data_IF_877768380682
#
_entry.id   IF_877768380682
#
_cell.length_a   1.000
_cell.length_b   1.000
_cell.length_c   1.000
_cell.angle_alpha   90.00
_cell.angle_beta   90.00
_cell.angle_gamma   90.00
#
_symmetry.space_group_name_H-M   'P 1'
#
loop_
_entity.id
_entity.type
_entity.pdbx_description
1 polymer ?
#
# COMPACT_ATOMS: atom_id res chain seq x y z
N UNK A 1 12.65 5.12 -3.05
CA UNK A 1 12.56 4.11 -3.88
C UNK A 1 12.07 4.78 -5.72
N UNK A 2 13.24 4.38 -6.47
CA UNK A 2 12.72 4.95 -8.02
C UNK A 2 12.53 3.41 -9.27
N UNK A 3 11.71 4.03 -10.05
CA UNK A 3 11.71 2.83 -11.19
C UNK A 3 12.29 3.63 -12.42
N UNK A 4 12.77 2.70 -13.00
CA UNK A 4 13.68 2.92 -14.42
C UNK A 4 12.91 3.88 -15.18
N UNK A 5 12.06 4.03 -15.22
CA UNK A 5 11.10 4.71 -16.27
C UNK A 5 9.88 6.40 -16.09
N UNK A 6 9.77 6.11 -14.71
CA UNK A 6 9.25 7.07 -13.62
C UNK A 6 10.38 8.28 -14.11
N UNK A 7 9.64 9.55 -14.03
CA UNK A 7 10.00 11.25 -13.91
C UNK A 7 10.13 11.68 -12.57
N UNK A 8 11.37 11.41 -11.55
CA UNK A 8 10.91 12.80 -10.78
C UNK A 8 11.01 14.31 -10.80
N UNK A 9 9.88 14.94 -9.88
CA UNK A 9 9.86 16.02 -9.74
C UNK A 9 11.16 16.74 -9.19
N UNK A 10 11.97 17.76 -9.53
CA UNK A 10 12.99 18.46 -8.88
C UNK A 10 13.12 18.52 -7.47
N UNK A 11 11.61 18.66 -6.50
CA UNK A 11 11.68 18.84 -4.98
C UNK A 11 11.07 17.64 -4.77
N UNK A 12 11.14 16.47 -4.95
CA UNK A 12 10.94 15.25 -4.52
C UNK A 12 11.86 14.63 -3.19
N UNK A 13 12.92 14.86 -3.59
CA UNK A 13 14.04 14.49 -2.44
C UNK A 13 14.47 15.39 -1.40
N UNK A 14 13.91 16.68 -1.82
CA UNK A 14 13.82 17.48 -0.66
C UNK A 14 12.63 17.77 0.14
N UNK A 15 11.37 17.57 -0.53
CA UNK A 15 10.17 17.55 0.29
C UNK A 15 9.71 16.19 1.16
N UNK A 16 10.53 15.28 0.96
CA UNK A 16 9.85 13.76 1.27
C UNK A 16 10.59 13.94 1.90
N UNK A 17 12.29 14.06 2.68
CA UNK A 17 13.37 14.57 3.56
C UNK A 17 12.99 15.32 4.50
N UNK A 18 12.23 16.71 4.62
CA UNK A 18 11.94 17.60 5.17
C UNK A 18 10.97 16.65 6.20
N UNK A 19 9.67 16.32 5.43
CA UNK A 19 8.83 15.62 6.20
C UNK A 19 9.08 14.36 6.75
N UNK A 20 9.93 13.55 6.73
CA UNK A 20 10.71 12.68 7.57
C UNK A 20 11.52 12.82 8.61
N UNK A 21 12.07 13.89 8.50
CA UNK A 21 12.67 14.84 9.49
C UNK A 21 11.82 15.87 10.58
N UNK A 22 10.15 15.92 10.64
CA UNK A 22 9.49 16.39 11.45
C UNK A 22 9.44 15.81 12.55
N UNK A 23 9.93 14.61 12.59
CA UNK A 23 9.93 13.16 13.79
C UNK A 23 10.53 12.21 13.36
N UNK A 24 11.08 11.66 14.51
CA UNK A 24 11.77 10.25 14.52
C UNK A 24 10.60 9.69 14.57
N UNK A 25 9.22 9.95 15.21
CA UNK A 25 8.40 8.86 14.60
C UNK A 25 7.81 8.63 12.91
N UNK A 26 8.23 9.52 12.04
CA UNK A 26 7.89 9.23 10.45
C UNK A 26 9.30 8.41 10.20
N UNK A 27 8.16 7.33 9.93
CA UNK A 27 9.19 5.71 9.09
C UNK A 27 9.15 6.02 7.85
N UNK A 28 7.92 6.24 7.23
CA UNK A 28 8.09 6.60 5.54
C UNK A 28 7.40 8.16 5.14
N UNK A 29 7.72 8.14 4.00
CA UNK A 29 7.09 9.17 3.54
C UNK A 29 6.94 9.26 2.00
N UNK A 30 4.91 8.93 1.05
CA UNK A 30 4.75 8.83 0.31
C UNK A 30 4.08 10.20 -0.64
N UNK A 31 4.28 10.01 -1.58
CA UNK A 31 3.84 11.04 -2.53
C UNK A 31 2.62 11.00 -3.22
N UNK A 32 2.02 11.72 -3.91
CA UNK A 32 0.86 11.79 -5.17
C UNK A 32 1.87 11.60 -6.59
N UNK A 33 1.54 10.83 -7.34
CA UNK A 33 1.75 11.55 -8.46
C UNK A 33 1.09 11.77 -10.19
N UNK A 34 1.60 12.38 -11.02
CA UNK A 34 0.52 12.03 -12.21
C UNK A 34 1.11 11.57 -13.05
N UNK A 35 0.20 11.02 -14.12
CA UNK A 35 0.56 9.95 -15.40
C UNK A 35 1.01 10.44 -16.47
N UNK A 36 1.77 9.85 -17.12
CA UNK A 36 2.52 9.87 -18.43
C UNK A 36 2.27 8.96 -19.31
N UNK A 37 1.88 9.09 -20.55
CA UNK A 37 2.63 8.04 -21.26
C UNK A 37 4.18 7.82 -22.00
N UNK A 38 4.06 6.65 -22.76
CA UNK A 38 5.61 6.25 -22.86
C UNK A 38 6.12 7.41 -23.86
N UNK A 39 5.88 8.30 -24.43
CA UNK A 39 6.56 9.56 -24.69
C UNK A 39 6.46 10.86 -24.02
N UNK A 40 6.33 10.89 -22.52
CA UNK A 40 5.91 11.40 -21.82
C UNK A 40 4.79 12.49 -21.74
N UNK A 41 3.86 12.95 -22.52
CA UNK A 41 2.81 13.75 -22.54
C UNK A 41 1.91 12.73 -21.09
N UNK A 42 1.70 14.38 -20.81
CA UNK A 42 0.23 13.59 -19.52
C UNK A 42 -0.62 12.81 -20.30
N UNK A 43 -1.04 12.18 -18.83
CA UNK A 43 -2.50 11.46 -19.48
C UNK A 43 -3.58 12.08 -18.24
N UNK A 44 -4.42 12.37 -18.88
CA UNK A 44 -5.70 13.11 -17.58
C UNK A 44 -6.68 12.82 -17.73
N UNK A 45 -6.87 11.56 -17.88
CA UNK A 45 -8.42 10.44 -17.78
C UNK A 45 -8.13 9.43 -17.03
N UNK A 46 -7.34 9.55 -15.95
CA UNK A 46 -6.97 8.61 -14.56
C UNK A 46 -8.31 7.96 -14.07
N UNK A 47 -9.85 8.24 -14.30
CA UNK A 47 -10.66 7.80 -13.93
C UNK A 47 -10.73 6.62 -15.15
N UNK A 48 -10.43 6.44 -16.79
CA UNK A 48 -10.53 5.28 -17.02
C UNK A 48 -9.43 4.06 -16.29
N UNK A 49 -8.94 4.71 -15.94
CA UNK A 49 -7.95 3.45 -15.21
C UNK A 49 -8.48 2.67 -13.72
N UNK A 50 -8.06 1.63 -13.60
CA UNK A 50 -8.12 0.95 -11.74
C UNK A 50 -7.31 1.43 -11.01
N UNK A 51 -7.43 2.69 -10.68
CA UNK A 51 -6.80 3.45 -9.20
C UNK A 51 -7.37 2.87 -8.37
N UNK A 52 -6.19 3.53 -7.20
CA UNK A 52 -6.87 3.26 -5.71
C UNK A 52 -7.78 4.28 -5.61
N UNK A 53 -9.14 4.18 -4.63
CA UNK A 53 -9.52 5.37 -4.18
C UNK A 53 -9.33 6.77 -3.42
N UNK A 54 -8.20 5.98 -2.66
CA UNK A 54 -7.49 7.55 -1.99
C UNK A 54 -6.62 7.85 -3.19
N UNK A 55 -6.16 7.75 -4.53
CA UNK A 55 -5.10 8.58 -5.14
C UNK A 55 -6.57 9.76 -5.77
N UNK A 56 -8.00 9.20 -6.03
CA UNK A 56 -9.09 10.06 -6.65
C UNK A 56 -9.63 10.66 -5.27
N UNK A 57 -9.00 10.42 -3.63
CA UNK A 57 -9.87 11.15 -3.05
C UNK A 57 -9.54 13.09 -2.64
N UNK A 58 -9.91 14.19 -2.05
CA UNK A 58 -9.68 15.27 -1.22
C UNK A 58 -8.29 14.63 0.10
N UNK A 59 -7.24 15.25 -0.40
CA UNK A 59 -6.37 15.24 0.86
C UNK A 59 -6.23 16.86 1.11
N UNK A 60 -5.49 16.95 2.40
CA UNK A 60 -5.03 18.23 3.14
C UNK A 60 -3.25 17.55 2.88
N UNK A 61 -2.70 18.30 2.53
CA UNK A 61 -1.20 18.78 2.37
C UNK A 61 -0.69 17.66 2.68
N UNK A 62 -0.89 17.67 3.98
CA UNK A 62 0.07 16.18 4.37
C UNK A 62 -1.25 15.30 5.71
N UNK A 63 -0.67 13.98 4.79
CA UNK A 63 -2.17 13.17 5.80
C UNK A 63 -1.40 12.06 6.35
N UNK A 64 -1.83 11.26 7.84
CA UNK A 64 -1.05 9.94 8.07
C UNK A 64 -2.02 8.80 7.57
N UNK A 65 -0.90 7.77 6.92
CA UNK A 65 -1.54 6.74 6.24
C UNK A 65 -1.41 5.53 7.67
N UNK A 66 -2.68 5.24 8.50
CA UNK A 66 -2.17 4.63 9.21
C UNK A 66 -2.03 3.30 9.35
N UNK A 67 -1.52 2.67 10.23
CA UNK A 67 -1.25 0.73 9.56
C UNK A 67 -2.62 0.18 9.30
N UNK A 68 -3.84 0.51 10.25
CA UNK A 68 -5.30 0.19 9.39
C UNK A 68 -5.70 0.74 8.50
N UNK A 69 -5.20 2.00 7.69
CA UNK A 69 -5.63 1.87 6.20
C UNK A 69 -4.74 1.18 5.58
N UNK A 70 -3.54 1.38 5.19
CA UNK A 70 -2.70 0.57 4.81
C UNK A 70 -3.16 -0.97 4.86
N UNK A 71 -3.59 -1.94 5.62
CA UNK A 71 -3.90 -3.07 6.26
C UNK A 71 -5.32 -3.40 5.02
N UNK A 72 -5.51 -2.36 4.62
CA UNK A 72 -6.74 -2.92 3.86
C UNK A 72 -6.38 -2.78 2.36
N UNK A 73 -5.49 -2.47 2.04
CA UNK A 73 -4.73 -2.39 0.66
C UNK A 73 -3.57 -1.03 0.75
N UNK A 74 -2.34 -1.25 -1.06
CA UNK A 74 -2.02 -0.58 -0.48
C UNK A 74 -2.16 1.11 -1.77
N UNK A 75 -1.85 2.10 -1.19
CA UNK A 75 -2.80 3.02 -1.61
C UNK A 75 -2.06 3.96 -2.91
N UNK A 76 -0.57 4.19 -2.87
CA UNK A 76 -0.08 4.71 -3.79
C UNK A 76 1.47 3.59 -4.43
N UNK A 77 2.01 4.23 -5.06
CA UNK A 77 3.00 3.51 -5.92
C UNK A 77 4.04 3.25 -5.19
N UNK A 78 5.15 2.37 -5.17
CA UNK A 78 6.09 2.42 -4.63
C UNK A 78 7.26 3.30 -5.27
N UNK A 79 7.65 3.71 -6.05
CA UNK A 79 8.05 5.20 -6.95
C UNK A 79 8.16 6.03 -6.12
N UNK A 80 7.03 6.48 -5.44
CA UNK A 80 6.38 7.76 -4.42
C UNK A 80 7.35 7.46 -3.54
N UNK A 81 8.16 6.30 -2.66
CA UNK A 81 8.56 6.14 -1.84
C UNK A 81 9.83 6.69 -1.23
N UNK A 82 9.47 7.31 -0.13
CA UNK A 82 11.10 7.42 1.01
C UNK A 82 10.66 6.89 2.52
N UNK A 83 12.06 6.45 2.61
CA UNK A 83 11.21 5.17 3.81
C UNK A 83 12.79 5.49 4.95
N UNK A 84 12.86 5.14 5.81
CA UNK A 84 13.68 5.23 7.13
C UNK A 84 14.43 3.83 6.62
N UNK A 85 16.46 3.65 6.91
CA UNK A 85 16.71 2.91 6.79
C UNK A 85 16.16 1.51 8.06
N UNK A 86 15.97 2.08 9.43
CA UNK A 86 15.23 1.16 10.39
C UNK A 86 14.50 0.16 9.68
N UNK A 87 13.51 1.00 9.02
CA UNK A 87 12.29 0.05 8.45
C UNK A 87 12.90 -0.85 7.14
N UNK A 88 13.70 -0.34 6.38
CA UNK A 88 14.41 -1.62 5.05
C UNK A 88 15.20 -2.55 6.27
N UNK A 89 15.90 -2.22 7.33
CA UNK A 89 16.53 -3.53 8.36
C UNK A 89 15.72 -4.67 8.16
N UNK A 90 14.60 -4.65 9.27
CA UNK A 90 12.82 -5.17 9.41
C UNK A 90 12.88 -5.93 8.25
N UNK A 91 12.51 -5.10 6.90
CA UNK A 91 12.06 -5.34 5.46
C UNK A 91 13.08 -6.75 5.52
N UNK A 92 14.47 -6.33 5.03
CA UNK A 92 15.55 -7.78 5.26
C UNK A 92 15.58 -9.06 5.97
N UNK A 93 14.72 -8.77 6.83
CA UNK A 93 14.45 -10.21 7.82
C UNK A 93 13.25 -10.38 7.46
N UNK A 94 12.39 -10.02 7.21
CA UNK A 94 10.72 -10.26 7.04
C UNK A 94 9.98 -10.32 5.54
N UNK A 95 10.76 -9.64 4.64
CA UNK A 95 10.11 -9.93 3.51
C UNK A 95 10.32 -11.39 2.39
N UNK A 96 9.34 -11.56 2.06
CA UNK A 96 8.91 -12.88 1.13
C UNK A 96 8.47 -12.75 0.24
N UNK A 97 7.96 -13.48 -0.89
CA UNK A 97 7.10 -13.23 -2.09
C UNK A 97 5.78 -13.16 -1.86
N UNK A 98 4.99 -13.06 -1.20
CA UNK A 98 3.68 -13.58 -0.88
C UNK A 98 2.91 -11.90 -0.95
N UNK A 99 3.61 -10.78 -0.47
CA UNK A 99 3.02 -9.60 -0.21
C UNK A 99 4.04 -8.37 -1.35
N UNK A 100 3.27 -7.97 -2.15
CA UNK A 100 4.42 -6.94 -2.90
C UNK A 100 5.37 -5.86 -1.93
N UNK A 101 6.74 -5.96 -2.42
CA UNK A 101 7.63 -5.74 -2.43
C UNK A 101 7.77 -4.12 -1.57
N UNK A 102 7.16 -3.30 -2.16
CA UNK A 102 6.98 -1.65 -1.60
C UNK A 102 6.48 -1.60 -0.70
N UNK A 103 4.99 -2.45 -0.35
CA UNK A 103 3.86 -2.41 0.44
C UNK A 103 4.23 -3.15 1.64
N UNK A 104 4.77 -3.89 1.63
CA UNK A 104 5.67 -4.38 2.75
C UNK A 104 6.85 -3.26 3.99
N UNK A 105 7.61 -2.09 2.51
CA UNK A 105 7.98 -1.73 3.26
C UNK A 105 7.03 -0.27 4.21
N UNK A 106 6.10 -0.12 3.65
CA UNK A 106 4.79 0.62 4.01
C UNK A 106 4.08 0.08 5.21
N UNK A 107 3.60 -1.51 5.16
CA UNK A 107 3.02 -1.47 6.46
C UNK A 107 4.28 -1.54 7.07
N UNK A 108 5.43 -1.81 7.25
CA UNK A 108 6.79 -2.55 8.58
C UNK A 108 6.96 -0.83 8.94
N UNK A 109 6.63 0.09 8.20
CA UNK A 109 6.95 1.53 8.65
C UNK A 109 6.07 2.33 9.16
N UNK A 110 4.62 1.66 9.01
CA UNK A 110 3.56 1.63 9.54
C UNK A 110 3.03 1.52 10.71
N UNK A 111 3.96 0.30 11.17
CA UNK A 111 3.94 -1.06 12.56
C UNK A 111 5.50 -0.30 13.44
N UNK A 112 5.88 0.37 12.72
CA UNK A 112 7.28 0.96 13.51
C UNK A 112 6.95 2.69 13.86
N UNK A 113 5.98 3.20 13.16
CA UNK A 113 5.88 4.68 13.32
C UNK A 113 4.86 4.98 12.67
N UNK A 114 5.03 6.24 11.81
CA UNK A 114 4.01 6.92 11.20
C UNK A 114 4.58 6.70 9.77
N UNK A 115 3.68 7.17 9.39
CA UNK A 115 3.26 7.02 7.41
C UNK A 115 2.90 8.03 6.97
N UNK A 116 4.06 8.85 6.70
CA UNK A 116 2.76 10.67 5.83
C UNK A 116 3.03 10.54 4.33
N UNK A 117 1.28 10.65 4.13
CA UNK A 117 1.13 11.00 2.32
C UNK A 117 1.20 12.69 2.55
N UNK A 118 2.25 12.81 1.51
CA UNK A 118 2.22 14.14 1.08
C UNK A 118 1.30 14.31 -0.63
N UNK A 119 0.32 15.18 0.53
CA UNK A 119 -0.74 15.20 -1.37
C UNK A 119 0.00 16.42 -2.47
N UNK A 120 1.28 16.00 -3.12
CA UNK A 120 2.06 16.82 -4.20
C UNK A 120 2.37 15.82 -4.87
N UNK A 121 2.44 15.86 -6.58
CA UNK A 121 2.47 14.97 -7.44
C UNK A 121 4.05 14.68 -7.54
N UNK A 122 4.52 14.30 -6.98
CA UNK A 122 6.42 14.23 -6.95
C UNK A 122 7.16 13.53 -8.11
N UNK A 123 6.21 12.62 -8.82
CA UNK A 123 6.69 11.20 -9.53
C UNK A 123 5.48 11.75 -10.93
N UNK A 124 5.82 11.60 -11.88
CA UNK A 124 5.66 11.42 -13.17
C UNK A 124 5.71 9.88 -13.89
N UNK A 125 4.50 9.25 -12.85
CA UNK A 125 4.63 7.90 -13.18
C UNK A 125 4.30 7.42 -14.73
N UNK A 126 4.94 6.54 -15.33
CA UNK A 126 5.42 6.32 -17.30
C UNK A 126 4.01 4.69 -16.97
N UNK A 127 3.02 5.09 -17.83
CA UNK A 127 2.03 3.89 -18.12
C UNK A 127 2.45 3.23 -19.26
N UNK A 128 2.88 1.89 -19.45
CA UNK A 128 3.44 1.05 -20.60
C UNK A 128 2.37 0.14 -20.61
N UNK A 129 2.20 -1.35 -21.90
CA UNK A 129 0.98 -2.04 -21.78
C UNK A 129 1.84 -2.72 -21.17
N UNK A 130 2.44 -3.12 -20.27
CA UNK A 130 2.89 -4.29 -19.24
C UNK A 130 2.61 -3.70 -17.85
N UNK A 131 2.64 -2.66 -17.34
CA UNK A 131 2.46 -2.04 -16.14
C UNK A 131 1.42 -3.23 -15.24
N UNK A 132 2.93 -3.96 -14.56
CA UNK A 132 2.59 -5.55 -13.67
C UNK A 132 1.45 -5.12 -12.55
N UNK A 133 1.00 -3.62 -12.37
CA UNK A 133 0.18 -3.62 -10.81
C UNK A 133 -0.89 -2.50 -11.25
N UNK A 134 -1.98 -1.95 -11.11
CA UNK A 134 -2.42 -0.64 -10.46
C UNK A 134 -2.96 0.36 -11.65
N UNK A 135 -2.72 0.26 -12.78
CA UNK A 135 -3.24 0.69 -13.87
C UNK A 135 -4.18 0.22 -15.35
N UNK A 136 -4.67 -1.21 -15.20
CA UNK A 136 -5.31 -2.10 -16.30
C UNK A 136 -6.47 -0.87 -16.40
N UNK A 137 -7.09 -1.03 -17.91
CA UNK A 137 -8.80 0.16 -17.86
C UNK A 137 -9.49 -1.11 -16.76
N UNK A 138 -10.81 -0.18 -17.01
CA UNK A 138 -11.95 -0.85 -15.69
C UNK A 138 -12.07 -2.06 -16.49
N UNK A 139 -12.05 -3.41 -16.11
CA UNK A 139 -12.54 -4.48 -16.21
C UNK A 139 -14.13 -4.69 -14.92
N UNK A 140 -15.22 -5.59 -15.68
CA UNK A 140 -15.78 -6.07 -14.57
C UNK A 140 -15.24 -6.80 -13.33
N UNK A 141 -15.61 -6.75 -12.32
CA UNK A 141 -15.31 -7.20 -11.08
C UNK A 141 -15.21 -8.27 -10.80
N UNK A 142 -13.49 -9.12 -11.13
CA UNK A 142 -13.51 -10.40 -10.57
C UNK A 142 -14.09 -10.91 -9.11
N UNK A 143 -15.14 -12.01 -9.27
CA UNK A 143 -15.91 -12.58 -8.38
C UNK A 143 -14.77 -13.23 -7.73
N UNK A 144 -14.08 -13.23 -6.34
CA UNK A 144 -13.56 -13.87 -5.57
C UNK A 144 -14.04 -15.11 -4.84
N UNK A 145 -13.48 -16.19 -5.14
CA UNK A 145 -13.93 -17.75 -4.97
C UNK A 145 -14.10 -17.74 -3.83
N UNK A 146 -15.74 -18.17 -3.59
CA UNK A 146 -16.37 -18.79 -2.10
C UNK A 146 -15.55 -19.81 -1.68
N UNK A 147 -14.61 -20.54 -1.92
CA UNK A 147 -14.21 -21.88 -1.34
C UNK A 147 -13.55 -21.60 -0.06
N UNK A 148 -13.04 -22.77 0.61
CA UNK A 148 -12.83 -22.96 1.83
C UNK A 148 -11.40 -22.41 1.37
N UNK A 149 -10.46 -21.49 2.29
CA UNK A 149 -9.30 -21.21 1.96
C UNK A 149 -7.81 -22.82 2.34
N UNK A 150 -7.30 -23.21 1.43
CA UNK A 150 -6.69 -24.45 1.86
C UNK A 150 -5.35 -23.76 2.53
N UNK A 151 -5.12 -22.83 2.29
CA UNK A 151 -3.76 -22.07 3.49
C UNK A 151 -3.94 -21.04 4.01
N UNK A 152 -3.83 -20.63 5.22
CA UNK A 152 -3.84 -18.98 5.90
C UNK A 152 -3.66 -18.26 4.83
N UNK A 153 -4.46 -16.56 4.58
CA UNK A 153 -4.13 -15.26 4.34
C UNK A 153 -2.90 -15.00 4.41
N UNK A 154 -2.21 -14.97 3.34
CA UNK A 154 -1.20 -14.59 3.10
C UNK A 154 -0.56 -13.07 3.65
N UNK A 155 -1.70 -12.34 4.20
CA UNK A 155 -1.29 -11.01 5.33
C UNK A 155 -1.43 -11.40 6.67
N UNK A 156 -2.06 -11.97 7.00
CA UNK A 156 -2.03 -12.80 8.27
C UNK A 156 -0.67 -13.36 8.48
N UNK A 157 -0.11 -14.31 7.78
CA UNK A 157 0.73 -15.26 7.73
C UNK A 157 1.97 -13.60 7.85
N UNK A 158 2.32 -12.49 6.94
CA UNK A 158 2.84 -11.47 7.05
C UNK A 158 2.80 -11.13 8.30
N UNK A 159 1.68 -10.61 8.81
CA UNK A 159 1.64 -9.73 10.01
C UNK A 159 2.30 -10.65 11.43
N UNK A 160 2.47 -12.00 11.07
CA UNK A 160 2.58 -12.71 12.34
C UNK A 160 4.22 -12.62 12.29
N UNK A 161 4.58 -13.01 11.35
CA UNK A 161 6.04 -13.15 10.90
C UNK A 161 6.88 -11.62 11.08
N UNK A 162 6.03 -10.41 10.87
CA UNK A 162 6.80 -8.64 11.00
C UNK A 162 6.37 -8.80 13.12
N UNK A 163 5.28 -9.59 13.26
CA UNK A 163 5.47 -9.37 15.38
C UNK A 163 6.56 -10.40 15.90
N UNK A 164 6.91 -11.31 15.34
CA UNK A 164 8.09 -11.89 15.88
C UNK A 164 9.75 -10.92 15.76
N UNK A 165 9.19 -10.15 15.04
CA UNK A 165 10.88 -9.13 14.40
C UNK A 165 10.56 -7.78 15.52
N UNK A 166 9.73 -7.41 15.14
CA UNK A 166 8.83 -6.14 15.83
C UNK A 166 7.42 -5.86 16.85
N UNK A 167 7.34 -4.83 17.51
CA UNK A 167 6.07 -4.91 18.57
C UNK A 167 5.08 -4.45 17.81
N UNK A 168 4.70 -5.12 17.72
CA UNK A 168 3.36 -4.36 16.48
C UNK A 168 1.88 -4.55 16.74
N UNK A 169 1.77 -2.75 17.67
CA UNK A 169 0.37 -3.06 18.18
C UNK A 169 -0.64 -3.82 17.31
N UNK A 170 -1.93 -4.25 18.01
CA UNK A 170 -2.93 -4.93 17.58
C UNK A 170 -2.84 -6.11 16.34
N UNK A 171 -2.03 -6.95 16.63
CA UNK A 171 -1.87 -7.34 15.09
C UNK A 171 -2.96 -8.72 15.20
N UNK A 172 -3.82 -9.19 16.44
CA UNK A 172 -4.87 -10.12 16.27
C UNK A 172 -5.92 -9.30 15.23
N UNK A 173 -5.72 -8.02 15.79
CA UNK A 173 -6.88 -7.32 15.08
C UNK A 173 -7.09 -7.43 13.48
N UNK A 174 -5.63 -6.67 13.05
CA UNK A 174 -5.57 -6.63 11.50
C UNK A 174 -5.39 -8.52 10.80
N UNK A 175 -4.64 -9.11 11.88
CA UNK A 175 -5.32 -10.67 11.14
C UNK A 175 -6.51 -11.12 10.70
N UNK A 176 -7.65 -11.17 11.85
CA UNK A 176 -8.81 -11.43 11.70
C UNK A 176 -9.43 -10.37 10.60
N UNK A 177 -9.21 -9.07 10.87
CA UNK A 177 -9.79 -8.06 9.66
C UNK A 177 -9.62 -8.92 8.40
N UNK A 178 -8.07 -9.47 7.84
CA UNK A 178 -7.76 -10.34 6.68
C UNK A 178 -8.74 -11.64 6.55
N UNK A 179 -8.91 -12.40 7.17
CA UNK A 179 -9.86 -13.24 7.54
C UNK A 179 -11.24 -13.25 7.15
N UNK A 180 -11.63 -12.07 8.06
CA UNK A 180 -13.22 -11.49 7.57
C UNK A 180 -13.29 -10.97 6.13
N UNK A 181 -12.31 -10.74 5.28
CA UNK A 181 -12.36 -10.57 3.73
C UNK A 181 -12.62 -11.83 3.06
N UNK A 182 -12.55 -13.30 3.59
CA UNK A 182 -12.42 -14.32 2.69
C UNK A 182 -14.09 -14.76 2.34
N UNK A 183 -14.94 -14.32 1.63
CA UNK A 183 -16.30 -14.86 1.13
C UNK A 183 -16.84 -15.95 2.09
N UNK A 184 -15.97 -17.09 1.89
CA UNK A 184 -16.41 -18.65 2.91
C UNK A 184 -16.47 -18.09 3.88
N UNK A 185 -15.42 -17.15 4.63
CA UNK A 185 -15.71 -17.66 6.28
C UNK A 185 -16.71 -16.13 6.45
N UNK A 186 -16.80 -15.68 6.27
CA UNK A 186 -18.11 -14.53 6.06
C UNK A 186 -19.38 -14.83 5.75
N UNK A 187 -19.60 -16.42 5.43
CA UNK A 187 -20.91 -16.82 4.85
C UNK A 187 -21.00 -17.45 6.11
N UNK A 188 -20.26 -18.59 6.62
CA UNK A 188 -20.14 -19.08 7.78
C UNK A 188 -19.93 -18.05 8.95
N UNK A 189 -19.96 -17.22 9.33
CA UNK A 189 -20.30 -16.19 10.11
C UNK A 189 -21.60 -16.37 10.35
N UNK A 190 -22.06 -15.59 8.91
CA UNK A 190 -23.44 -15.28 8.86
C UNK A 190 -24.26 -16.53 9.46
N UNK A 191 -24.05 -17.61 8.44
CA UNK A 191 -24.97 -18.60 8.99
C UNK A 191 -24.98 -19.11 10.21
N UNK A 192 -23.88 -18.83 11.12
CA UNK A 192 -24.04 -19.25 12.85
C UNK A 192 -25.05 -17.98 13.61
N UNK A 193 -24.27 -16.62 13.33
CA UNK A 193 -25.53 -15.12 14.01
C UNK A 193 -26.63 -15.33 13.20
N UNK A 194 -27.09 -15.65 12.30
CA UNK A 194 -28.69 -15.76 11.75
C UNK A 194 -29.07 -16.98 12.09
N UNK A 195 -28.81 -17.53 13.20
CA UNK A 195 -29.67 -19.09 13.63
C UNK A 195 -29.54 -19.79 12.51
N UNK A 196 -28.84 -21.30 12.72
CA UNK A 196 -29.72 -22.04 12.39
C UNK A 196 -31.24 -22.71 13.64
#
# INVERSE_FOLDING_TARGET
MADQDDIWEKEKVKLTLAELQKSDRNMAVCTGFSLIDQNENPITDIDHYQVNDFVLQKHKDVEELTLKRLAFGNVVQGCTYCVRRDAIDVYLRVHNNEVIHDYQLMLISAAMGKVKYLNKPLIRYRLHGNNAVGFEKKKHRLEMPRKKPSREPYMARFFRQLSEEIIMPHKNYYMVLYYLRIPYLVSIIKNVVSGG
#
